data_IF_888998977649
#
_entry.id   IF_888998977649
#
_cell.length_a   1.000
_cell.length_b   1.000
_cell.length_c   1.000
_cell.angle_alpha   90.00
_cell.angle_beta   90.00
_cell.angle_gamma   90.00
#
_symmetry.space_group_name_H-M   'P 1'
#
loop_
_entity.id
_entity.type
_entity.pdbx_description
1 polymer ?
#
# COMPACT_ATOMS: atom_id res chain seq x y z
N UNK A 1 60.84 -9.89 -25.52
CA UNK A 1 61.26 -11.19 -24.59
C UNK A 1 60.96 -10.76 -23.58
N UNK A 2 59.74 -12.49 -23.01
CA UNK A 2 59.08 -12.48 -21.81
C UNK A 2 57.67 -12.40 -22.10
N UNK A 3 57.37 -13.66 -21.98
CA UNK A 3 55.65 -14.27 -21.59
C UNK A 3 55.47 -14.01 -20.28
N UNK A 4 54.29 -13.77 -19.90
CA UNK A 4 53.37 -14.65 -19.14
C UNK A 4 52.24 -14.45 -18.99
N UNK A 5 51.00 -15.85 -19.57
CA UNK A 5 49.66 -16.01 -19.50
C UNK A 5 49.54 -16.08 -18.21
N UNK A 6 48.25 -15.76 -17.83
CA UNK A 6 47.40 -15.96 -16.70
C UNK A 6 46.34 -16.62 -17.43
N UNK A 7 46.18 -18.07 -17.43
CA UNK A 7 44.73 -18.61 -17.23
C UNK A 7 44.27 -18.69 -16.80
N UNK A 8 42.16 -18.71 -16.42
CA UNK A 8 41.40 -19.12 -15.30
C UNK A 8 41.39 -20.72 -14.38
N UNK A 9 41.25 -20.69 -13.85
CA UNK A 9 40.99 -21.68 -12.72
C UNK A 9 40.24 -21.71 -11.53
N UNK A 10 39.20 -21.85 -11.70
CA UNK A 10 38.12 -22.31 -10.67
C UNK A 10 38.30 -23.50 -9.72
N UNK A 11 38.25 -23.88 -8.60
CA UNK A 11 38.24 -24.71 -7.79
C UNK A 11 37.31 -25.62 -8.40
N UNK A 12 37.64 -27.22 -7.95
CA UNK A 12 36.93 -28.74 -8.20
C UNK A 12 35.64 -28.34 -7.09
N UNK A 13 34.32 -29.08 -7.29
CA UNK A 13 33.46 -29.29 -6.29
C UNK A 13 33.51 -31.11 -6.26
N UNK A 14 33.48 -31.42 -5.02
CA UNK A 14 33.13 -32.82 -4.60
C UNK A 14 32.16 -32.99 -5.02
N UNK A 15 31.57 -34.59 -4.68
CA UNK A 15 30.18 -35.34 -4.67
C UNK A 15 30.35 -35.85 -3.33
N UNK A 16 28.94 -35.06 -2.34
CA UNK A 16 28.72 -35.80 -1.14
C UNK A 16 27.16 -36.20 -1.48
N UNK A 17 27.41 -37.85 -1.01
CA UNK A 17 25.96 -38.96 -1.42
C UNK A 17 24.74 -38.43 -0.97
N UNK A 18 24.16 -39.43 -1.52
CA UNK A 18 22.13 -39.28 -1.75
C UNK A 18 22.00 -39.66 0.14
N UNK A 19 20.69 -39.17 0.49
CA UNK A 19 19.73 -39.80 0.76
C UNK A 19 18.76 -40.08 0.31
N UNK A 20 17.38 -40.48 0.29
CA UNK A 20 16.48 -40.92 -0.77
C UNK A 20 15.59 -40.18 -0.44
N UNK A 21 14.78 -39.61 -1.25
CA UNK A 21 12.97 -39.19 -1.64
C UNK A 21 12.75 -40.41 -2.12
N UNK A 22 11.50 -41.36 -1.73
CA UNK A 22 10.95 -42.34 -2.54
C UNK A 22 9.77 -41.39 -3.23
N UNK A 23 10.03 -42.27 -4.63
CA UNK A 23 9.10 -41.86 -5.72
C UNK A 23 8.01 -42.29 -5.80
N UNK A 24 6.62 -41.81 -6.01
CA UNK A 24 5.72 -42.29 -6.12
C UNK A 24 4.73 -42.25 -7.66
N UNK A 25 4.79 -43.35 -8.54
CA UNK A 25 4.22 -43.25 -9.85
C UNK A 25 3.52 -42.14 -10.37
N UNK A 26 3.67 -42.21 -11.68
CA UNK A 26 2.66 -41.64 -12.78
C UNK A 26 1.84 -42.86 -12.68
N UNK A 27 0.41 -43.07 -12.48
CA UNK A 27 -0.42 -43.72 -13.67
C UNK A 27 -1.27 -42.92 -13.88
N UNK A 28 -1.83 -42.79 -15.34
CA UNK A 28 -2.33 -41.82 -16.07
C UNK A 28 -3.56 -42.32 -15.78
N UNK A 29 -4.87 -41.41 -15.58
CA UNK A 29 -6.15 -41.58 -15.42
C UNK A 29 -7.17 -40.47 -16.00
N UNK A 30 -7.25 -40.69 -16.47
CA UNK A 30 -8.41 -39.19 -17.74
C UNK A 30 -9.41 -38.68 -16.45
N UNK A 31 -9.44 -37.42 -16.34
CA UNK A 31 -11.18 -36.60 -16.00
C UNK A 31 -10.70 -35.35 -15.65
N UNK A 32 -10.76 -34.63 -16.33
CA UNK A 32 -10.85 -32.67 -16.06
C UNK A 32 -11.96 -32.31 -14.52
N UNK A 33 -10.61 -32.37 -13.39
CA UNK A 33 -11.53 -32.21 -12.39
C UNK A 33 -12.13 -30.31 -12.69
N UNK A 34 -13.15 -30.61 -12.59
CA UNK A 34 -14.11 -29.11 -12.38
C UNK A 34 -13.78 -28.33 -11.21
N UNK A 35 -12.80 -27.12 -11.02
CA UNK A 35 -12.65 -26.12 -10.05
C UNK A 35 -13.74 -26.15 -9.66
N UNK A 36 -14.08 -26.17 -8.07
CA UNK A 36 -15.51 -25.91 -7.21
C UNK A 36 -14.91 -23.94 -7.26
N UNK A 37 -15.96 -23.30 -7.51
CA UNK A 37 -16.66 -21.95 -7.22
C UNK A 37 -16.11 -21.78 -5.92
N UNK A 38 -15.92 -21.12 -5.10
CA UNK A 38 -15.44 -20.97 -4.48
C UNK A 38 -16.26 -19.61 -3.90
N UNK A 39 -16.97 -19.40 -3.00
CA UNK A 39 -18.13 -18.92 -3.29
C UNK A 39 -17.40 -17.32 -2.40
N UNK A 40 -17.87 -16.19 -2.65
CA UNK A 40 -17.47 -14.77 -2.33
C UNK A 40 -17.83 -14.62 -0.97
N UNK A 41 -18.57 -14.91 0.08
CA UNK A 41 -19.39 -14.66 1.34
C UNK A 41 -18.25 -14.45 2.25
N UNK A 42 -17.09 -15.16 1.92
CA UNK A 42 -16.68 -15.04 3.96
C UNK A 42 -16.21 -13.63 4.37
N UNK A 43 -15.73 -12.80 3.12
CA UNK A 43 -14.71 -11.46 3.80
C UNK A 43 -16.21 -10.05 4.08
N UNK A 44 -17.17 -10.72 3.33
CA UNK A 44 -18.63 -10.08 4.03
C UNK A 44 -18.59 -10.05 5.89
N UNK A 45 -18.62 -11.31 6.70
CA UNK A 45 -18.70 -11.53 7.78
C UNK A 45 -17.44 -11.41 8.95
N UNK A 46 -16.42 -10.83 8.26
CA UNK A 46 -15.60 -9.89 9.18
C UNK A 46 -16.07 -8.77 9.34
N UNK A 47 -16.37 -8.34 8.35
CA UNK A 47 -16.65 -6.53 8.17
C UNK A 47 -17.85 -6.68 9.39
N UNK A 48 -18.93 -7.36 9.31
CA UNK A 48 -20.23 -7.27 9.71
C UNK A 48 -20.23 -7.11 11.68
N UNK A 49 -19.04 -8.44 11.81
CA UNK A 49 -18.86 -8.94 13.37
C UNK A 49 -17.72 -7.14 13.92
N UNK A 50 -16.96 -6.95 13.09
CA UNK A 50 -16.58 -6.06 13.82
C UNK A 50 -17.26 -4.59 14.00
N UNK A 51 -17.80 -4.41 13.24
CA UNK A 51 -18.75 -3.39 13.57
C UNK A 51 -19.99 -3.50 14.80
N UNK A 52 -20.27 -4.31 15.34
CA UNK A 52 -21.06 -5.29 16.13
C UNK A 52 -20.66 -4.99 17.63
N UNK A 53 -19.19 -5.79 17.47
CA UNK A 53 -18.43 -5.75 18.93
C UNK A 53 -18.16 -4.36 19.20
N UNK A 54 -17.95 -3.39 18.58
CA UNK A 54 -17.39 -1.49 18.17
C UNK A 54 -18.58 -1.35 19.27
N UNK A 55 -20.46 -1.37 19.25
CA UNK A 55 -21.19 -0.52 19.67
C UNK A 55 -21.59 -0.94 21.26
N UNK A 56 -21.22 -2.07 21.12
CA UNK A 56 -21.34 -2.72 22.23
C UNK A 56 -20.72 -2.25 23.61
N UNK A 57 -19.40 -1.84 23.65
CA UNK A 57 -18.28 -1.20 24.34
C UNK A 57 -18.81 0.30 24.95
N UNK A 58 -19.58 1.19 24.21
CA UNK A 58 -19.35 2.84 24.30
C UNK A 58 -20.73 3.21 25.69
N UNK A 59 -20.98 2.26 26.41
CA UNK A 59 -22.21 3.25 27.12
C UNK A 59 -21.57 3.08 28.38
N UNK A 60 -21.05 4.31 28.54
CA UNK A 60 -21.26 5.36 29.98
C UNK A 60 -20.86 6.77 29.45
N UNK A 61 -21.60 7.60 29.69
CA UNK A 61 -21.28 9.33 29.54
C UNK A 61 -21.52 9.79 28.15
N UNK A 62 -22.81 11.15 28.18
CA UNK A 62 -22.47 11.65 26.89
C UNK A 62 -21.48 12.41 26.39
N UNK A 63 -20.51 12.30 26.33
CA UNK A 63 -19.74 12.93 25.09
C UNK A 63 -20.33 12.66 23.72
N UNK A 64 -21.24 13.22 23.23
CA UNK A 64 -21.67 12.69 21.88
C UNK A 64 -20.21 12.77 21.03
N UNK A 65 -20.05 11.50 20.56
CA UNK A 65 -19.49 11.24 19.25
C UNK A 65 -19.96 12.05 18.38
N UNK A 66 -19.11 12.90 17.25
CA UNK A 66 -19.74 13.60 16.25
C UNK A 66 -19.91 12.28 14.88
N UNK A 67 -21.11 12.12 15.39
CA UNK A 67 -21.65 11.17 14.69
C UNK A 67 -21.78 11.48 12.91
N UNK A 68 -22.60 13.20 12.96
CA UNK A 68 -22.85 13.72 11.94
C UNK A 68 -21.53 14.03 11.29
N UNK A 69 -20.57 14.60 11.76
CA UNK A 69 -19.63 15.67 11.58
C UNK A 69 -18.71 14.30 10.12
N UNK A 70 -18.53 12.95 11.13
CA UNK A 70 -17.64 11.73 10.54
C UNK A 70 -18.50 11.22 9.84
N UNK A 71 -19.68 11.07 9.29
CA UNK A 71 -21.21 10.62 8.51
C UNK A 71 -20.50 11.57 7.11
N UNK A 72 -20.23 13.04 7.45
CA UNK A 72 -20.41 13.91 6.30
C UNK A 72 -18.99 13.90 5.73
N UNK A 73 -17.91 13.34 6.88
CA UNK A 73 -16.16 13.43 6.20
C UNK A 73 -16.33 12.21 5.35
N UNK A 74 -17.16 10.98 5.90
CA UNK A 74 -17.23 10.13 4.89
C UNK A 74 -17.46 10.17 3.87
N UNK A 75 -18.47 10.53 3.80
CA UNK A 75 -19.57 11.17 2.39
C UNK A 75 -18.49 11.83 1.31
N UNK A 76 -18.43 13.19 2.18
CA UNK A 76 -17.23 13.67 0.94
C UNK A 76 -15.59 13.40 0.64
N UNK A 77 -15.37 12.31 1.42
CA UNK A 77 -14.24 11.90 1.24
C UNK A 77 -14.08 11.09 -0.64
N UNK A 78 -13.30 11.55 -1.27
CA UNK A 78 -13.59 11.17 -2.76
C UNK A 78 -12.05 9.44 -2.77
N UNK A 79 -12.30 8.47 -3.16
CA UNK A 79 -11.55 7.53 -2.90
C UNK A 79 -10.08 7.87 -3.72
N UNK A 80 -9.72 8.38 -4.77
CA UNK A 80 -8.70 9.01 -5.81
C UNK A 80 -7.71 9.87 -4.15
N UNK A 81 -8.91 10.41 -3.68
CA UNK A 81 -7.79 11.20 -2.39
C UNK A 81 -7.45 10.43 -1.04
N UNK A 82 -7.44 8.97 -1.28
CA UNK A 82 -7.40 8.15 -0.24
C UNK A 82 -6.13 7.89 -0.47
N UNK A 83 -5.39 7.69 0.96
CA UNK A 83 -3.84 7.23 0.83
C UNK A 83 -3.80 5.55 0.83
N UNK A 84 -3.25 5.10 -0.12
CA UNK A 84 -3.29 3.54 -0.45
C UNK A 84 -1.90 2.74 -0.28
N UNK A 85 -0.48 4.09 0.32
CA UNK A 85 0.74 3.35 0.34
C UNK A 85 1.28 3.67 -0.77
N UNK A 86 2.24 3.26 -1.23
CA UNK A 86 3.38 2.89 -2.10
C UNK A 86 3.19 4.07 -3.55
N UNK A 87 2.03 4.32 -4.03
CA UNK A 87 1.71 5.24 -5.38
C UNK A 87 1.24 6.67 -4.57
N UNK A 88 1.26 6.89 -3.60
CA UNK A 88 0.47 7.99 -2.58
C UNK A 88 2.02 8.87 -2.10
N UNK A 89 1.55 10.12 -2.12
CA UNK A 89 2.94 11.13 -1.38
C UNK A 89 1.71 10.87 0.13
N UNK A 90 2.21 10.20 1.07
CA UNK A 90 1.80 10.49 2.34
C UNK A 90 1.18 12.04 2.84
N UNK A 91 1.63 13.04 2.63
CA UNK A 91 2.17 14.40 2.83
C UNK A 91 0.49 14.46 2.25
N UNK A 92 0.77 14.26 0.79
CA UNK A 92 -0.24 15.24 0.56
C UNK A 92 -1.51 14.94 1.15
N UNK A 93 -1.69 13.14 0.64
CA UNK A 93 -2.89 12.65 1.12
C UNK A 93 -3.69 12.82 2.56
N UNK A 94 -2.33 13.31 3.39
CA UNK A 94 -2.57 14.15 5.04
C UNK A 94 -3.14 15.62 5.34
N UNK A 95 -2.59 15.96 4.12
CA UNK A 95 -3.06 17.26 3.63
C UNK A 95 -4.68 17.43 3.42
N UNK A 96 -5.08 16.74 2.41
CA UNK A 96 -6.14 17.03 2.50
C UNK A 96 -7.44 16.29 3.33
N UNK A 97 -7.06 15.48 4.13
CA UNK A 97 -7.26 14.33 5.11
C UNK A 97 -7.84 15.92 5.90
N UNK A 98 -6.58 16.28 6.39
CA UNK A 98 -6.91 17.83 7.34
C UNK A 98 -7.82 18.75 7.01
N UNK A 99 -7.56 19.01 5.43
CA UNK A 99 -8.81 19.88 4.78
C UNK A 99 -10.37 19.20 5.26
N UNK A 100 -10.39 18.58 4.67
CA UNK A 100 -11.50 17.72 4.58
C UNK A 100 -12.07 17.76 5.94
N UNK A 101 -11.17 17.51 6.86
CA UNK A 101 -12.03 17.34 8.35
C UNK A 101 -11.88 18.77 8.90
N UNK A 102 -11.48 19.92 7.89
CA UNK A 102 -11.76 21.40 8.62
C UNK A 102 -12.95 21.54 8.09
N UNK A 103 -13.18 21.35 6.58
CA UNK A 103 -14.59 21.79 6.08
C UNK A 103 -15.23 20.86 6.82
N UNK A 104 -15.46 20.19 7.15
CA UNK A 104 -16.74 18.77 7.57
C UNK A 104 -16.91 19.17 8.78
N UNK A 105 -16.25 20.22 9.84
CA UNK A 105 -16.75 20.24 11.27
C UNK A 105 -15.84 19.58 12.28
N UNK A 106 -14.86 18.37 12.01
CA UNK A 106 -14.56 17.36 12.84
C UNK A 106 -13.49 17.80 13.65
N UNK A 107 -13.19 18.20 14.66
CA UNK A 107 -12.56 18.66 15.69
C UNK A 107 -11.35 17.67 15.54
N UNK A 108 -9.93 18.17 16.05
CA UNK A 108 -8.40 17.86 16.35
C UNK A 108 -9.10 16.58 17.31
N UNK A 109 -9.54 16.12 18.19
CA UNK A 109 -9.72 15.12 19.35
C UNK A 109 -10.26 13.96 18.84
N UNK A 110 -11.02 14.11 17.49
CA UNK A 110 -11.55 13.32 16.96
C UNK A 110 -10.80 12.62 15.19
N UNK A 111 -9.67 13.13 15.12
CA UNK A 111 -8.93 12.71 14.24
C UNK A 111 -8.54 10.87 14.14
N UNK A 112 -8.26 10.76 15.37
CA UNK A 112 -7.79 9.17 15.64
C UNK A 112 -9.29 8.52 15.03
N UNK A 113 -10.45 8.74 15.30
CA UNK A 113 -11.66 7.65 14.75
C UNK A 113 -11.56 8.26 13.23
N UNK A 114 -11.82 9.77 12.98
CA UNK A 114 -12.03 9.35 11.67
C UNK A 114 -10.17 9.36 10.15
N UNK A 115 -9.19 8.61 10.82
CA UNK A 115 -8.26 8.40 10.39
C UNK A 115 -8.35 7.17 9.39
N UNK A 116 -9.67 6.45 9.91
CA UNK A 116 -9.91 5.42 8.76
C UNK A 116 -10.22 5.54 7.79
N UNK A 117 -10.58 7.04 7.58
CA UNK A 117 -11.35 7.47 5.70
C UNK A 117 -10.56 7.51 4.98
N UNK A 118 -9.35 8.42 5.36
CA UNK A 118 -8.23 8.72 4.57
C UNK A 118 -7.19 7.56 3.91
N UNK A 119 -7.83 6.37 4.73
CA UNK A 119 -6.97 4.96 4.16
C UNK A 119 -7.58 4.20 2.84
N UNK A 120 -6.83 3.35 1.94
CA UNK A 120 -7.45 2.70 1.53
C UNK A 120 -6.18 1.26 1.12
N UNK A 121 -6.61 0.54 0.53
CA UNK A 121 -5.64 -0.54 0.21
C UNK A 121 -4.75 -1.19 1.64
N UNK A 122 -3.53 -2.21 0.92
CA UNK A 122 -2.96 -2.35 1.76
C UNK A 122 -2.33 -1.42 3.33
N UNK A 123 -2.86 0.10 3.16
CA UNK A 123 -2.60 1.01 4.34
C UNK A 123 -4.24 1.25 5.05
N UNK A 124 -4.81 0.65 4.57
CA UNK A 124 -6.14 0.40 5.56
C UNK A 124 -6.01 -1.05 6.30
N UNK A 125 -5.38 -1.67 5.34
CA UNK A 125 -5.15 -3.33 6.05
C UNK A 125 -4.17 -3.00 7.46
N UNK A 126 -3.17 -2.11 7.18
CA UNK A 126 -2.06 -2.31 7.71
C UNK A 126 -2.63 -1.59 9.43
N UNK A 127 -3.54 -0.38 8.94
CA UNK A 127 -4.43 0.41 10.24
C UNK A 127 -4.82 -0.17 10.77
N UNK A 128 -5.74 -1.36 10.37
CA UNK A 128 -6.70 -2.23 11.16
C UNK A 128 -6.01 -3.43 12.07
N UNK A 129 -4.90 -4.48 11.05
CA UNK A 129 -4.34 -5.15 11.61
C UNK A 129 -2.97 -4.35 12.82
N UNK A 130 -2.56 -3.36 13.21
CA UNK A 130 -1.92 -2.79 13.66
C UNK A 130 -1.84 -1.31 14.90
N UNK A 131 -2.78 -0.24 14.41
CA UNK A 131 -2.92 0.53 14.69
C UNK A 131 -4.15 1.12 15.37
N UNK A 132 -5.45 0.67 15.27
CA UNK A 132 -6.61 0.38 15.41
C UNK A 132 -6.98 0.35 16.90
N UNK A 133 -6.17 -0.97 17.88
CA UNK A 133 -6.54 -1.42 18.92
C UNK A 133 -5.21 -0.57 19.62
N UNK A 134 -4.74 -0.02 19.37
CA UNK A 134 -3.17 0.72 19.71
C UNK A 134 -3.90 1.61 20.81
N UNK A 135 -2.94 2.21 22.12
CA UNK A 135 -3.08 2.56 22.53
C UNK A 135 -2.24 3.96 22.29
N UNK A 136 -2.39 4.03 20.86
CA UNK A 136 -1.78 5.31 20.41
C UNK A 136 -2.30 6.80 20.04
N UNK A 137 -1.27 7.88 20.52
CA UNK A 137 -2.07 9.03 19.73
C UNK A 137 -1.95 8.96 18.43
N UNK A 138 -2.72 10.00 17.75
CA UNK A 138 -2.86 10.48 16.44
C UNK A 138 -1.68 10.30 15.77
N UNK A 139 -0.89 11.16 16.25
CA UNK A 139 0.67 11.41 15.89
C UNK A 139 1.32 10.52 15.52
N UNK A 140 1.62 9.62 16.75
CA UNK A 140 1.97 7.99 16.68
C UNK A 140 1.50 7.56 15.48
N UNK A 141 0.07 6.98 15.54
CA UNK A 141 -0.28 6.23 14.56
C UNK A 141 -0.04 6.66 13.12
N UNK A 142 0.32 8.13 12.97
CA UNK A 142 0.98 8.72 11.47
C UNK A 142 2.49 8.27 11.44
N UNK A 143 3.32 8.66 11.99
CA UNK A 143 4.62 8.10 12.40
C UNK A 143 4.65 6.96 11.71
N UNK A 144 4.00 6.15 12.35
CA UNK A 144 4.05 4.70 12.36
C UNK A 144 3.95 3.89 10.80
N UNK A 145 2.42 4.59 10.40
CA UNK A 145 1.82 4.53 9.07
C UNK A 145 3.13 5.00 7.83
N UNK A 146 3.43 6.63 8.45
CA UNK A 146 4.80 6.54 7.45
C UNK A 146 5.62 6.02 7.25
N UNK A 147 6.45 5.47 8.55
CA UNK A 147 7.41 4.63 8.97
C UNK A 147 7.76 3.17 7.78
N UNK A 148 6.10 2.59 8.16
CA UNK A 148 5.79 0.75 7.29
C UNK A 148 5.72 1.49 5.82
N UNK A 149 4.97 2.54 4.76
CA UNK A 149 5.09 3.01 3.49
C UNK A 149 6.23 3.84 3.39
N UNK A 150 6.59 4.24 3.64
CA UNK A 150 7.98 5.30 3.39
C UNK A 150 9.38 5.32 4.01
N UNK A 151 9.72 3.80 3.38
CA UNK A 151 10.83 3.56 3.87
C UNK A 151 11.78 3.86 2.45
N UNK A 152 13.05 3.92 3.39
CA UNK A 152 14.65 4.06 2.75
C UNK A 152 14.35 3.89 1.16
N UNK A 153 14.42 2.59 1.07
CA UNK A 153 14.42 1.78 -0.04
C UNK A 153 13.21 2.30 -1.34
N UNK A 154 11.94 2.88 -0.48
CA UNK A 154 10.95 3.66 -1.33
C UNK A 154 11.60 4.86 -1.97
N UNK A 155 12.28 5.80 -0.72
CA UNK A 155 12.68 7.05 -1.26
C UNK A 155 14.08 6.95 -2.14
N UNK A 156 14.91 6.12 -2.19
CA UNK A 156 15.99 5.78 -2.79
C UNK A 156 15.31 5.34 -4.60
N UNK A 157 14.25 4.51 -4.51
CA UNK A 157 13.17 4.24 -5.65
C UNK A 157 12.41 5.51 -5.83
N UNK A 158 12.38 6.26 -5.38
CA UNK A 158 11.34 7.00 -6.13
C UNK A 158 12.77 8.57 -6.53
N UNK A 159 13.79 8.37 -5.80
CA UNK A 159 14.76 9.43 -6.27
C UNK A 159 15.31 8.96 -7.36
N UNK A 160 15.70 7.86 -7.59
CA UNK A 160 15.91 6.63 -8.80
C UNK A 160 14.93 6.90 -10.29
N UNK A 161 13.37 7.32 -10.12
CA UNK A 161 12.29 7.44 -11.22
C UNK A 161 12.60 9.01 -11.48
N UNK A 162 13.12 9.56 -9.95
CA UNK A 162 13.01 11.59 -10.41
C UNK A 162 14.39 11.45 -11.71
N UNK A 163 15.65 10.63 -11.38
CA UNK A 163 16.67 10.94 -11.53
C UNK A 163 16.82 10.37 -13.19
N UNK A 164 15.79 9.67 -13.57
CA UNK A 164 15.53 9.29 -14.70
C UNK A 164 14.34 9.67 -15.73
N UNK A 165 13.90 10.21 -15.09
CA UNK A 165 12.59 11.86 -15.37
C UNK A 165 12.83 12.56 -16.57
N UNK A 166 12.75 12.32 -17.78
CA UNK A 166 13.45 13.01 -18.79
C UNK A 166 12.79 13.66 -20.14
N UNK A 167 12.38 14.78 -20.50
CA UNK A 167 11.40 15.32 -21.25
C UNK A 167 11.57 14.48 -22.72
N UNK A 168 13.04 14.54 -22.80
CA UNK A 168 13.57 13.90 -24.01
C UNK A 168 13.20 12.39 -24.64
N UNK A 169 13.81 11.73 -22.84
CA UNK A 169 12.93 9.92 -23.16
C UNK A 169 11.58 10.12 -23.24
N UNK A 170 10.84 11.09 -22.82
CA UNK A 170 9.41 10.65 -22.82
C UNK A 170 8.78 11.19 -24.57
N UNK A 171 9.78 11.92 -24.83
CA UNK A 171 9.46 12.55 -26.54
C UNK A 171 9.48 11.33 -27.55
N UNK A 172 10.77 10.79 -27.20
CA UNK A 172 11.13 9.91 -27.98
C UNK A 172 10.60 8.58 -27.88
N UNK A 173 10.02 8.00 -26.18
CA UNK A 173 9.21 6.68 -26.74
C UNK A 173 7.35 7.11 -26.78
N UNK A 174 7.19 8.16 -27.21
CA UNK A 174 5.92 8.75 -27.59
C UNK A 174 5.96 9.83 -28.60
N UNK A 175 6.32 9.25 -29.79
CA UNK A 175 6.71 9.97 -31.18
C UNK A 175 4.83 10.69 -31.55
N UNK A 176 4.07 9.47 -31.17
CA UNK A 176 2.41 10.35 -31.42
C UNK A 176 1.68 11.73 -30.91
N UNK A 177 2.23 11.36 -29.84
CA UNK A 177 1.54 13.28 -28.55
C UNK A 177 2.82 14.42 -28.84
N UNK A 178 1.96 15.49 -28.66
CA UNK A 178 2.62 16.72 -28.95
C UNK A 178 3.50 16.89 -27.28
N UNK A 179 4.47 17.96 -28.07
CA UNK A 179 5.59 18.22 -26.94
C UNK A 179 4.86 18.40 -25.69
N UNK A 180 3.86 19.42 -25.73
CA UNK A 180 3.40 19.75 -24.83
C UNK A 180 2.92 18.67 -23.54
N UNK A 181 1.89 17.95 -24.60
CA UNK A 181 1.38 16.58 -23.72
C UNK A 181 2.75 15.52 -22.88
N UNK A 182 3.67 15.36 -24.00
CA UNK A 182 4.84 14.97 -23.00
C UNK A 182 5.51 15.87 -21.67
N UNK A 183 5.49 17.28 -21.79
CA UNK A 183 5.67 18.08 -20.73
C UNK A 183 4.72 17.72 -19.18
N UNK A 184 2.92 17.85 -19.52
CA UNK A 184 2.41 17.79 -18.85
C UNK A 184 2.67 16.21 -18.11
N UNK A 185 2.65 15.31 -19.07
CA UNK A 185 2.99 13.99 -18.23
C UNK A 185 3.92 14.01 -17.23
N UNK A 186 5.63 14.09 -17.92
CA UNK A 186 6.79 14.67 -16.87
C UNK A 186 6.00 15.39 -15.74
N UNK A 187 5.36 17.16 -15.39
CA UNK A 187 4.88 17.32 -14.92
C UNK A 187 4.15 16.64 -13.79
N UNK A 188 3.09 15.81 -14.11
CA UNK A 188 2.14 14.95 -13.33
C UNK A 188 3.03 14.28 -12.44
N UNK A 189 4.11 13.05 -13.10
CA UNK A 189 5.13 12.45 -12.41
C UNK A 189 6.05 12.72 -11.39
N UNK A 190 6.32 14.13 -11.77
CA UNK A 190 7.39 14.73 -11.06
C UNK A 190 6.21 15.38 -9.17
N UNK A 191 4.82 15.95 -9.85
CA UNK A 191 4.08 15.38 -8.81
C UNK A 191 3.57 14.46 -7.83
N UNK A 192 3.75 13.06 -8.29
CA UNK A 192 3.56 12.06 -7.42
C UNK A 192 4.86 11.26 -6.51
N UNK A 193 6.27 11.83 -7.75
CA UNK A 193 7.37 11.27 -6.77
C UNK A 193 7.60 12.28 -5.57
#
# INVERSE_FOLDING_TARGET
>A
MSNSNCLSHFPPVTPTKHTQIPAIRYSQQLGSPILPRQPVREHRQYQNNFHEQQLSKLSKTPCQLPIHELANLSKTYRDEDRYGGAEHSFELCLGIFYDTCRRTGVQTQFFKDAFSTMLKGSAREYYHLYLMNSNLTFDEMITRLRAHFETAERQEQMLSKWKNLSLQRLIEENPTISYAECFEILVKDLRRT
#
